data_IF_286121415390
#
_entry.id   IF_286121415390
#
_cell.length_a   1.000
_cell.length_b   1.000
_cell.length_c   1.000
_cell.angle_alpha   90.00
_cell.angle_beta   90.00
_cell.angle_gamma   90.00
#
_symmetry.space_group_name_H-M   'P 1'
#
loop_
_entity.id
_entity.type
_entity.pdbx_description
1 polymer ?
#
# COMPACT_ATOMS: atom_id res chain seq x y z
N UNK A 1 -8.16 0.84 6.49
CA UNK A 1 -7.21 -0.55 6.60
C UNK A 1 -7.64 -1.50 7.74
N UNK A 2 -7.28 -2.72 7.65
CA UNK A 2 -7.74 -3.47 8.89
C UNK A 2 -6.51 -3.82 9.87
N UNK A 3 -5.26 -3.19 10.06
CA UNK A 3 -4.36 -3.10 10.56
C UNK A 3 -3.98 -4.85 11.32
N UNK A 4 -4.42 -5.63 11.01
CA UNK A 4 -3.81 -6.81 11.17
C UNK A 4 -2.53 -7.26 10.54
N UNK A 5 -1.55 -6.75 9.78
CA UNK A 5 -0.74 -7.06 9.34
C UNK A 5 0.58 -6.36 10.59
N UNK A 6 0.23 -5.43 10.52
CA UNK A 6 0.61 -4.42 12.06
C UNK A 6 0.67 -5.01 13.42
N UNK A 7 -0.06 -5.80 13.56
CA UNK A 7 -0.53 -6.36 14.63
C UNK A 7 0.82 -7.77 14.82
N UNK A 8 0.54 -8.33 13.94
CA UNK A 8 1.17 -9.59 13.63
C UNK A 8 2.65 -9.72 13.18
N UNK A 9 3.25 -8.21 12.38
CA UNK A 9 4.49 -8.69 12.14
C UNK A 9 4.39 -7.15 12.77
N UNK A 10 4.59 -6.60 13.37
CA UNK A 10 4.82 -4.84 14.35
C UNK A 10 6.08 -4.58 14.39
N UNK A 11 7.79 -5.23 13.91
CA UNK A 11 8.56 -4.90 13.94
C UNK A 11 8.92 -4.56 12.01
N UNK A 12 7.94 -5.25 11.31
CA UNK A 12 7.83 -5.17 9.98
C UNK A 12 7.09 -3.97 9.30
N UNK A 13 5.47 -4.10 9.80
CA UNK A 13 4.53 -3.41 9.35
C UNK A 13 3.99 -2.01 10.83
N UNK A 14 3.73 -0.88 10.26
CA UNK A 14 3.07 0.22 11.13
C UNK A 14 2.09 0.81 10.22
N UNK A 15 0.86 0.93 11.19
CA UNK A 15 -0.26 2.03 10.65
C UNK A 15 0.20 3.02 10.36
N UNK A 16 -0.39 3.93 9.60
CA UNK A 16 -0.14 5.25 8.85
C UNK A 16 -1.15 6.07 8.98
N UNK A 17 -1.29 6.96 10.32
CA UNK A 17 -2.69 7.76 10.89
C UNK A 17 -3.48 8.36 9.65
N UNK A 18 -2.20 9.07 8.53
CA UNK A 18 -3.19 10.03 8.03
C UNK A 18 -3.72 9.30 6.72
N UNK A 19 -3.40 8.09 6.35
CA UNK A 19 -4.32 7.18 5.61
C UNK A 19 -4.99 6.33 5.89
N UNK A 20 -4.70 5.83 6.82
CA UNK A 20 -5.69 4.23 7.16
C UNK A 20 -5.16 3.56 6.63
N UNK A 21 -3.34 3.16 6.17
CA UNK A 21 -3.16 2.00 5.53
C UNK A 21 -1.95 1.84 6.59
N UNK A 22 -1.58 0.32 5.92
CA UNK A 22 0.02 0.16 6.77
C UNK A 22 1.00 -0.37 5.69
N UNK A 23 2.15 0.25 6.23
CA UNK A 23 3.42 0.63 5.25
C UNK A 23 4.59 -0.33 6.03
N UNK A 24 5.27 -0.59 5.22
CA UNK A 24 6.21 -1.47 5.59
C UNK A 24 7.72 -0.20 5.95
N UNK A 25 8.06 -0.28 6.94
CA UNK A 25 9.19 0.74 7.67
C UNK A 25 10.49 -0.60 7.87
N UNK A 26 10.61 -1.47 7.80
CA UNK A 26 11.38 -2.59 7.89
C UNK A 26 11.03 -3.81 6.87
N UNK A 27 11.48 -4.44 6.18
CA UNK A 27 11.28 -5.16 4.98
C UNK A 27 11.61 -6.64 5.64
N UNK A 28 12.45 -6.41 6.67
CA UNK A 28 13.15 -8.09 7.27
C UNK A 28 13.16 -7.58 8.65
N UNK A 29 12.17 -7.29 9.29
CA UNK A 29 12.12 -6.59 10.86
C UNK A 29 11.60 -8.14 11.35
N UNK A 30 10.66 -8.51 11.27
CA UNK A 30 10.24 -9.93 11.78
C UNK A 30 10.73 -11.24 10.58
N UNK A 31 10.62 -12.67 11.34
CA UNK A 31 10.99 -14.04 10.80
C UNK A 31 10.30 -14.27 9.69
N UNK A 32 10.33 -14.86 8.79
CA UNK A 32 10.40 -14.49 7.28
C UNK A 32 8.62 -15.46 7.85
N UNK A 33 8.39 -16.25 8.39
CA UNK A 33 7.42 -17.01 9.02
C UNK A 33 6.30 -15.99 9.41
N UNK A 34 6.44 -15.41 9.93
CA UNK A 34 5.34 -13.79 10.66
C UNK A 34 5.32 -13.15 9.69
N UNK A 35 5.76 -12.62 8.50
CA UNK A 35 5.88 -12.05 7.40
C UNK A 35 4.65 -12.42 6.61
N UNK A 36 5.10 -13.92 6.09
CA UNK A 36 3.98 -14.70 5.29
C UNK A 36 2.80 -14.85 5.76
N UNK A 37 2.41 -15.26 7.09
CA UNK A 37 1.51 -15.14 7.87
C UNK A 37 0.59 -13.92 7.71
N UNK A 38 1.09 -12.70 7.94
CA UNK A 38 0.49 -11.42 8.04
C UNK A 38 -0.07 -10.89 6.72
N UNK A 39 0.96 -11.64 5.28
CA UNK A 39 0.28 -11.74 3.89
C UNK A 39 -0.99 -12.38 3.45
N UNK A 40 -0.92 -13.63 4.20
CA UNK A 40 -1.85 -14.52 4.18
C UNK A 40 -3.35 -14.32 4.72
N UNK A 41 -2.95 -13.67 6.02
CA UNK A 41 -4.01 -13.34 6.85
C UNK A 41 -4.57 -12.20 6.44
N UNK A 42 -4.10 -11.11 5.67
CA UNK A 42 -4.74 -9.68 5.22
C UNK A 42 -5.87 -9.61 4.72
N UNK A 43 -7.13 -9.69 5.00
CA UNK A 43 -8.50 -9.64 4.70
C UNK A 43 -8.79 -9.01 3.64
N UNK A 44 -8.23 -7.81 2.71
CA UNK A 44 -8.35 -6.83 2.18
C UNK A 44 -7.29 -7.13 1.14
N UNK A 45 -6.07 -8.12 0.91
CA UNK A 45 -5.27 -8.65 0.26
C UNK A 45 -4.18 -7.13 -0.04
N UNK A 46 -3.62 -6.41 1.08
CA UNK A 46 -3.17 -5.31 0.95
C UNK A 46 -1.43 -4.79 0.67
N UNK A 47 -0.97 -6.40 0.92
CA UNK A 47 0.97 -6.47 0.68
C UNK A 47 0.70 -6.89 0.00
N UNK A 48 1.86 -6.80 -1.11
CA UNK A 48 1.98 -7.05 -2.13
C UNK A 48 3.74 -6.68 -2.42
N UNK A 49 4.31 -8.15 -2.95
CA UNK A 49 5.89 -8.22 -3.25
C UNK A 49 5.96 -7.83 -5.00
N UNK A 50 6.60 -6.54 -5.01
CA UNK A 50 7.17 -5.60 -5.84
C UNK A 50 8.33 -5.74 -6.27
N UNK A 51 9.41 -5.31 -7.61
CA UNK A 51 10.75 -5.73 -7.84
C UNK A 51 11.05 -4.01 -7.93
N UNK A 52 12.30 -4.05 -7.27
CA UNK A 52 13.02 -3.05 -7.18
C UNK A 52 12.56 -2.07 -7.81
N UNK A 53 13.02 -1.61 -9.36
CA UNK A 53 12.32 -1.36 -10.03
C UNK A 53 11.15 -0.09 -9.83
N UNK A 54 9.90 -0.62 -9.75
CA UNK A 54 8.72 -0.51 -9.13
C UNK A 54 8.53 -0.08 -8.01
N UNK A 55 9.02 -0.43 -7.17
CA UNK A 55 9.38 0.53 -5.81
C UNK A 55 9.65 1.33 -5.32
N UNK A 56 10.80 2.00 -6.70
CA UNK A 56 11.34 3.29 -6.61
C UNK A 56 10.38 4.10 -7.02
N UNK A 57 9.38 3.46 -8.18
CA UNK A 57 8.18 4.28 -8.65
C UNK A 57 7.41 4.24 -7.96
N UNK A 58 6.77 3.64 -7.39
CA UNK A 58 6.09 3.68 -6.47
C UNK A 58 6.04 4.20 -5.34
N UNK A 59 7.37 4.59 -4.71
CA UNK A 59 7.31 5.40 -3.44
C UNK A 59 7.56 6.95 -3.79
N UNK A 60 8.33 7.10 -5.60
CA UNK A 60 7.91 8.25 -5.79
C UNK A 60 6.71 8.91 -6.23
N UNK A 61 5.46 7.83 -6.83
CA UNK A 61 4.28 8.67 -7.27
C UNK A 61 3.44 8.79 -5.79
N UNK A 62 3.94 8.03 -4.86
CA UNK A 62 2.92 8.17 -3.51
C UNK A 62 3.24 9.38 -2.85
N UNK A 63 4.90 9.64 -3.18
CA UNK A 63 4.73 11.51 -2.49
C UNK A 63 3.84 12.60 -3.08
N UNK A 64 3.43 12.22 -4.28
CA UNK A 64 1.99 13.17 -5.00
C UNK A 64 1.01 13.34 -4.65
N UNK A 65 0.64 11.42 -4.12
CA UNK A 65 -1.21 11.12 -3.66
C UNK A 65 -1.96 11.61 -2.35
N UNK A 66 -2.65 12.80 -3.11
CA UNK A 66 -3.31 13.00 -2.08
C UNK A 66 -4.53 12.19 -2.04
N UNK A 67 -5.08 11.52 -0.65
CA UNK A 67 -5.67 10.44 -0.91
C UNK A 67 -7.01 10.90 -0.30
N UNK A 68 -8.19 11.74 -0.91
CA UNK A 68 -9.24 12.34 -0.49
C UNK A 68 -10.52 11.29 0.30
N UNK A 69 -10.17 10.90 1.41
CA UNK A 69 -11.28 9.95 1.99
C UNK A 69 -12.77 10.60 1.85
N UNK A 70 -12.96 11.70 1.92
CA UNK A 70 -14.37 12.03 1.45
C UNK A 70 -14.97 11.86 0.14
N UNK A 71 -14.05 11.72 -0.64
CA UNK A 71 -14.63 11.24 -2.55
C UNK A 71 -15.07 9.47 -2.32
N UNK A 72 -15.18 9.09 -1.28
CA UNK A 72 -15.69 7.28 -1.39
C UNK A 72 -17.40 7.52 -0.80
N UNK A 73 -17.48 8.80 0.14
CA UNK A 73 -18.91 9.02 0.43
C UNK A 73 -19.96 9.72 0.11
N UNK A 74 -19.28 10.43 -0.72
CA UNK A 74 -20.30 11.24 -1.91
C UNK A 74 -20.16 10.56 -3.25
N UNK A 75 -21.50 10.86 -3.73
CA UNK A 75 -21.33 9.86 -4.99
C UNK A 75 -20.56 10.52 -5.77
N UNK A 76 -20.40 9.45 -7.28
CA UNK A 76 -19.62 9.65 -8.37
C UNK A 76 -20.27 10.97 -9.24
N UNK A 77 -20.65 11.94 -8.75
CA UNK A 77 -21.78 12.44 -9.76
C UNK A 77 -20.74 14.35 -9.79
N UNK A 78 -18.84 13.73 -9.43
CA UNK A 78 -18.71 15.29 -9.60
C UNK A 78 -17.07 14.70 -10.16
N UNK A 79 -16.50 13.78 -10.55
CA UNK A 79 -15.37 13.28 -11.20
C UNK A 79 -14.92 14.17 -12.27
N UNK A 80 -15.35 15.21 -13.05
CA UNK A 80 -15.07 15.90 -14.11
C UNK A 80 -14.65 17.03 -13.85
N UNK A 81 -14.07 17.47 -13.07
CA UNK A 81 -13.52 18.93 -12.85
C UNK A 81 -12.50 19.12 -11.66
N UNK A 82 -10.95 18.78 -11.99
CA UNK A 82 -10.47 19.43 -11.33
C UNK A 82 -9.07 20.19 -11.98
N UNK A 83 -8.31 21.20 -12.15
CA UNK A 83 -7.62 21.73 -12.92
C UNK A 83 -5.89 21.20 -11.66
N UNK A 84 -5.97 20.08 -11.31
CA UNK A 84 -5.10 19.18 -10.51
C UNK A 84 -4.19 18.24 -11.26
N UNK A 85 -3.09 17.98 -11.15
CA UNK A 85 -2.09 17.13 -12.00
C UNK A 85 -3.55 15.56 -11.70
N UNK A 86 -3.63 15.15 -12.90
CA UNK A 86 -4.80 14.08 -12.85
C UNK A 86 -4.19 12.94 -11.54
N UNK A 87 -5.70 13.05 -11.15
CA UNK A 87 -5.58 11.55 -9.55
C UNK A 87 -5.56 10.53 -10.76
N UNK A 88 -3.96 9.96 -10.46
CA UNK A 88 -4.20 8.60 -10.70
C UNK A 88 -5.15 7.76 -9.63
N UNK A 89 -6.06 7.94 -9.83
CA UNK A 89 -7.27 7.07 -9.56
C UNK A 89 -7.59 5.69 -10.06
N UNK A 90 -6.44 5.35 -11.15
CA UNK A 90 -6.84 3.91 -11.50
C UNK A 90 -6.56 3.28 -10.58
N UNK A 91 -6.55 1.67 -10.21
CA UNK A 91 -6.00 0.92 -9.43
C UNK A 91 -4.37 0.94 -9.98
N UNK A 92 -3.56 1.07 -8.75
CA UNK A 92 -2.09 0.76 -9.02
C UNK A 92 -1.69 -0.38 -9.65
N UNK A 93 -1.54 -0.20 -11.01
CA UNK A 93 -1.01 -1.82 -11.51
C UNK A 93 0.35 -2.02 -11.03
N UNK A 94 0.19 -3.15 -9.87
CA UNK A 94 1.25 -3.46 -9.48
C UNK A 94 1.93 -4.53 -10.12
N UNK A 95 3.13 -4.97 -10.51
CA UNK A 95 3.62 -6.55 -10.29
C UNK A 95 3.24 -7.52 -9.34
N UNK A 96 1.94 -7.86 -9.20
CA UNK A 96 1.30 -7.98 -7.52
C UNK A 96 2.28 -10.17 -7.50
N UNK A 97 2.80 -10.36 -6.36
CA UNK A 97 3.47 -11.43 -6.32
C UNK A 97 3.85 -12.18 -7.39
N UNK A 98 4.50 -11.62 -8.67
CA UNK A 98 4.91 -12.45 -9.27
C UNK A 98 6.81 -11.91 -9.03
N UNK A 99 7.00 -12.43 -7.88
CA UNK A 99 8.45 -12.89 -8.11
C UNK A 99 9.47 -12.22 -6.82
N UNK A 100 10.44 -13.30 -6.76
CA UNK A 100 11.52 -12.79 -5.13
C UNK A 100 11.63 -12.01 -4.89
N UNK A 101 11.38 -11.93 -3.15
CA UNK A 101 11.73 -10.65 -2.51
C UNK A 101 13.00 -9.49 -2.85
N UNK A 102 12.29 -8.52 -2.79
CA UNK A 102 14.36 -7.81 -3.55
C UNK A 102 15.11 -7.87 -2.12
N UNK A 103 15.77 -8.21 -2.90
CA UNK A 103 17.23 -9.31 -1.60
C UNK A 103 18.00 -7.43 -1.69
N UNK A 104 17.94 -6.80 -0.63
CA UNK A 104 18.96 -5.82 -0.67
C UNK A 104 20.59 -6.72 0.12
#
# INVERSE_FOLDING_TARGET
>A
GCTNCAMIASNTFFMEEEYGRARVYQQAGDAEEVIQIAIETCPVDCIHFVPWNELVKLETERRGQVINFKARLVGNEGLMSSNGPPAKGGFQEISGNMGFRCNN
#
